data_IF_335213598143
#
_entry.id   IF_335213598143
#
_cell.length_a   1.000
_cell.length_b   1.000
_cell.length_c   1.000
_cell.angle_alpha   90.00
_cell.angle_beta   90.00
_cell.angle_gamma   90.00
#
_symmetry.space_group_name_H-M   'P 1'
#
loop_
_entity.id
_entity.type
_entity.pdbx_description
1 polymer ?
#
# COMPACT_ATOMS: atom_id res chain seq x y z
N UNK A 1 2.53 4.48 -8.80
CA UNK A 1 2.07 4.97 -7.37
C UNK A 1 3.90 4.90 -6.96
N UNK A 2 4.06 5.99 -5.87
CA UNK A 2 5.22 6.02 -5.34
C UNK A 2 6.05 5.05 -4.68
N UNK A 3 7.12 5.05 -4.94
CA UNK A 3 8.18 3.79 -3.91
C UNK A 3 7.75 3.54 -2.45
N UNK A 4 7.69 2.60 -2.29
CA UNK A 4 6.92 2.37 -0.74
C UNK A 4 8.50 2.13 0.54
N UNK A 5 9.07 1.50 -0.25
CA UNK A 5 10.82 1.46 0.17
C UNK A 5 11.64 3.30 -0.29
N UNK A 6 12.31 2.91 0.29
CA UNK A 6 13.39 4.68 0.11
C UNK A 6 14.31 4.51 0.73
N UNK A 7 15.64 3.90 0.19
CA UNK A 7 16.44 3.68 0.71
C UNK A 7 17.59 4.70 0.61
N UNK A 8 19.12 5.63 1.32
CA UNK A 8 19.40 5.90 1.36
C UNK A 8 20.70 5.91 2.20
N UNK A 9 21.74 6.23 0.98
CA UNK A 9 23.01 5.63 1.67
C UNK A 9 23.70 6.47 2.63
N UNK A 10 24.08 6.31 4.30
CA UNK A 10 24.38 7.00 5.19
C UNK A 10 25.80 7.16 5.14
N UNK A 11 26.76 8.44 4.95
CA UNK A 11 27.82 8.83 5.10
C UNK A 11 28.26 9.20 6.42
N UNK A 12 28.87 7.88 7.24
CA UNK A 12 29.02 8.78 8.30
C UNK A 12 30.34 9.25 8.11
N UNK A 13 30.46 10.52 9.43
CA UNK A 13 31.66 11.21 9.43
C UNK A 13 31.67 11.84 10.95
N UNK A 14 33.55 11.76 11.38
CA UNK A 14 33.88 12.01 12.65
C UNK A 14 35.09 12.98 12.45
N UNK A 15 35.08 13.30 13.76
CA UNK A 15 36.64 14.25 13.80
C UNK A 15 37.42 12.88 14.28
N UNK A 16 38.78 13.08 13.93
CA UNK A 16 39.96 12.52 14.82
C UNK A 16 40.09 13.27 15.62
N UNK A 17 40.96 12.55 16.62
CA UNK A 17 41.73 13.02 17.47
C UNK A 17 43.09 13.53 17.21
N UNK A 18 43.36 14.58 17.89
CA UNK A 18 44.53 15.18 17.73
C UNK A 18 46.17 14.69 17.98
N UNK A 19 45.66 13.97 19.23
CA UNK A 19 46.98 13.70 19.99
C UNK A 19 46.96 11.84 19.57
N UNK A 20 46.17 11.38 19.35
CA UNK A 20 46.09 9.73 19.41
C UNK A 20 45.22 9.55 18.19
N UNK A 21 45.37 8.20 17.81
CA UNK A 21 45.03 7.65 17.08
C UNK A 21 43.74 7.00 17.08
N UNK A 22 42.31 7.41 16.74
CA UNK A 22 41.62 7.54 17.21
C UNK A 22 40.41 8.33 16.67
N UNK A 23 38.86 8.34 16.97
CA UNK A 23 37.55 8.82 16.91
C UNK A 23 37.13 9.23 17.89
N UNK A 24 36.85 10.64 17.94
CA UNK A 24 37.14 12.16 19.26
C UNK A 24 35.89 12.15 19.20
N UNK A 25 34.89 12.38 18.09
CA UNK A 25 33.95 12.68 17.96
C UNK A 25 32.81 10.82 17.85
N UNK A 26 31.10 11.50 18.43
CA UNK A 26 30.30 10.27 17.90
C UNK A 26 30.07 10.93 16.12
N UNK A 27 30.62 9.39 15.20
CA UNK A 27 30.24 9.34 14.19
C UNK A 27 28.68 9.79 13.70
N UNK A 28 28.82 10.64 13.02
CA UNK A 28 27.35 11.68 12.42
C UNK A 28 27.34 11.36 11.32
N UNK A 29 25.90 11.79 10.46
CA UNK A 29 25.71 12.22 9.30
C UNK A 29 24.68 12.90 9.37
N UNK A 30 24.31 13.67 7.87
CA UNK A 30 23.27 14.59 8.04
C UNK A 30 22.67 13.81 6.22
N UNK A 31 21.40 13.24 6.44
CA UNK A 31 20.92 12.37 5.08
C UNK A 31 20.01 13.46 4.86
N UNK A 32 19.76 14.43 3.47
CA UNK A 32 18.88 14.21 2.79
C UNK A 32 17.79 13.64 2.16
N UNK A 33 16.46 13.75 2.61
CA UNK A 33 15.41 12.76 2.17
C UNK A 33 15.18 13.35 0.63
N UNK A 34 14.92 14.52 0.75
CA UNK A 34 14.21 15.07 -0.39
C UNK A 34 15.24 16.70 -0.41
N UNK A 35 14.98 16.59 -2.21
CA UNK A 35 15.97 17.96 -2.62
C UNK A 35 14.66 19.00 -2.88
N UNK A 36 13.23 18.61 -3.40
CA UNK A 36 12.52 19.36 -4.40
C UNK A 36 10.35 18.72 -4.15
N UNK A 37 10.50 17.46 -4.24
CA UNK A 37 8.98 16.96 -3.77
C UNK A 37 9.37 16.45 -2.48
N UNK A 38 7.82 16.46 -1.82
CA UNK A 38 8.23 15.38 -0.11
C UNK A 38 8.39 13.95 -0.39
N UNK A 39 9.23 13.38 -0.05
CA UNK A 39 9.38 11.78 -0.52
C UNK A 39 8.19 11.39 0.41
N UNK A 40 7.72 11.74 1.80
CA UNK A 40 6.51 11.20 1.76
C UNK A 40 5.61 12.16 1.97
N UNK A 41 4.14 11.36 2.06
CA UNK A 41 3.20 11.89 1.95
C UNK A 41 2.66 11.50 3.22
N UNK A 42 1.35 12.62 3.31
CA UNK A 42 0.82 13.72 4.72
C UNK A 42 0.02 12.29 4.70
N UNK A 43 0.14 11.99 6.28
CA UNK A 43 -1.03 11.08 7.29
C UNK A 43 -0.81 9.72 6.65
N UNK A 44 0.44 9.36 5.96
CA UNK A 44 0.70 8.14 6.14
C UNK A 44 1.50 7.60 7.44
N UNK A 45 1.65 6.58 7.91
CA UNK A 45 2.45 6.20 8.95
C UNK A 45 3.82 5.36 8.12
N UNK A 46 4.66 6.00 8.74
CA UNK A 46 5.83 5.51 7.78
C UNK A 46 7.24 4.85 9.08
N UNK A 47 7.81 3.56 8.62
CA UNK A 47 8.43 3.11 9.77
C UNK A 47 10.03 3.54 9.38
N UNK A 48 10.75 3.85 9.86
CA UNK A 48 12.40 4.14 9.67
C UNK A 48 13.31 3.01 10.20
N UNK A 49 14.06 2.39 9.30
CA UNK A 49 14.82 1.66 9.67
C UNK A 49 16.74 2.39 9.54
N UNK A 50 17.66 2.20 10.32
CA UNK A 50 18.28 2.24 10.10
C UNK A 50 19.37 0.63 9.70
N UNK A 51 19.91 0.45 9.11
CA UNK A 51 20.60 -0.43 8.56
C UNK A 51 21.98 -0.39 8.68
N UNK A 52 22.93 -1.04 9.73
CA UNK A 52 24.57 -0.42 9.71
C UNK A 52 25.09 -1.57 9.54
N UNK A 53 26.08 -1.68 8.58
CA UNK A 53 26.87 -2.56 8.04
C UNK A 53 28.02 -2.81 9.03
N UNK A 54 28.73 -3.47 9.86
CA UNK A 54 29.46 -3.65 10.61
C UNK A 54 30.56 -4.83 10.86
N UNK A 55 31.93 -4.76 10.84
CA UNK A 55 32.69 -5.94 11.01
C UNK A 55 32.79 -6.96 12.47
N UNK A 56 33.11 -8.30 12.02
CA UNK A 56 32.89 -8.71 13.43
C UNK A 56 34.07 -8.96 14.14
N UNK A 57 34.50 -7.86 14.07
CA UNK A 57 36.06 -7.49 14.91
C UNK A 57 35.82 -7.73 16.55
N UNK A 58 36.78 -7.96 17.13
CA UNK A 58 36.76 -8.30 18.44
C UNK A 58 36.66 -7.14 19.28
N UNK A 59 37.23 -5.96 18.92
CA UNK A 59 36.78 -4.45 19.49
C UNK A 59 34.97 -3.93 19.46
N UNK A 60 34.51 -4.33 18.09
CA UNK A 60 32.97 -4.79 18.34
C UNK A 60 32.05 -5.52 18.98
N UNK A 61 32.56 -6.83 19.06
CA UNK A 61 32.33 -7.98 19.75
C UNK A 61 32.31 -7.05 21.16
N UNK A 62 33.02 -7.24 21.73
CA UNK A 62 33.95 -6.14 23.20
C UNK A 62 33.12 -4.75 23.69
N UNK A 63 32.17 -4.49 22.52
CA UNK A 63 31.46 -2.93 22.71
C UNK A 63 30.56 -3.09 23.50
N UNK A 64 29.93 -4.39 23.29
CA UNK A 64 28.10 -4.31 23.99
C UNK A 64 27.32 -3.69 23.36
N UNK A 65 26.07 -3.45 23.93
CA UNK A 65 25.01 -2.23 23.60
C UNK A 65 25.76 -0.59 23.04
N UNK A 66 25.43 -0.41 22.06
CA UNK A 66 25.57 0.61 21.56
C UNK A 66 24.44 2.11 21.83
N UNK A 67 24.53 2.78 21.68
CA UNK A 67 22.76 3.87 21.13
C UNK A 67 23.56 4.13 19.88
N UNK A 68 21.94 4.28 18.89
CA UNK A 68 21.93 4.88 17.92
C UNK A 68 20.38 6.09 18.01
N UNK A 69 21.24 6.89 17.87
CA UNK A 69 19.74 8.11 17.26
C UNK A 69 19.84 8.81 16.33
N UNK A 70 18.78 9.10 16.13
CA UNK A 70 18.09 9.83 14.75
C UNK A 70 17.26 11.38 15.00
N UNK A 71 17.66 12.04 14.45
CA UNK A 71 16.82 13.48 14.26
C UNK A 71 16.29 13.94 13.34
N UNK A 72 15.03 14.07 12.90
CA UNK A 72 14.45 14.38 11.91
C UNK A 72 14.58 15.99 11.68
N UNK A 73 14.67 16.40 11.11
CA UNK A 73 14.88 17.83 10.57
C UNK A 73 13.86 18.64 9.35
N UNK A 74 12.96 19.56 9.68
CA UNK A 74 12.35 19.87 8.47
C UNK A 74 12.73 21.13 7.53
N UNK A 75 12.33 21.83 6.39
CA UNK A 75 13.29 22.87 5.39
C UNK A 75 13.87 23.53 7.37
N UNK A 76 14.49 24.53 6.73
CA UNK A 76 15.34 25.44 7.29
C UNK A 76 15.56 24.95 8.52
N UNK A 77 16.02 23.23 8.85
CA UNK A 77 16.25 22.78 10.04
C UNK A 77 15.83 22.98 11.14
N UNK A 78 14.45 23.22 11.24
CA UNK A 78 13.41 23.06 12.28
C UNK A 78 13.62 21.44 12.50
N UNK A 79 13.44 21.24 14.04
CA UNK A 79 13.65 20.01 14.95
C UNK A 79 12.05 19.71 14.40
N UNK A 80 11.85 18.57 14.30
CA UNK A 80 10.62 18.21 14.50
C UNK A 80 10.67 16.47 15.30
N UNK A 81 11.39 15.63 15.26
CA UNK A 81 11.57 14.61 16.36
C UNK A 81 13.03 13.88 16.11
N UNK A 82 12.72 13.52 17.57
CA UNK A 82 14.21 12.59 17.78
C UNK A 82 13.98 11.13 18.35
N UNK A 83 14.48 10.03 17.92
CA UNK A 83 14.35 8.79 18.57
C UNK A 83 15.68 8.47 18.90
N UNK A 84 16.26 7.80 19.84
CA UNK A 84 17.34 6.87 20.53
C UNK A 84 17.03 5.36 20.40
N UNK A 85 18.09 4.62 20.09
CA UNK A 85 17.70 3.22 20.29
C UNK A 85 18.92 2.17 20.85
N UNK A 86 19.12 1.80 21.47
CA UNK A 86 20.27 1.05 21.49
C UNK A 86 20.21 -0.05 20.75
N UNK A 87 21.06 -0.61 20.02
CA UNK A 87 21.76 -1.54 19.43
C UNK A 87 22.48 -2.40 19.63
N UNK A 88 22.66 -3.38 19.42
CA UNK A 88 24.22 -4.58 19.95
C UNK A 88 24.64 -5.24 18.93
N UNK A 89 25.43 -5.79 18.68
CA UNK A 89 26.23 -6.68 17.51
C UNK A 89 25.42 -8.25 17.87
N UNK A 90 24.78 -9.22 17.03
CA UNK A 90 24.40 -10.11 17.56
C UNK A 90 25.69 -11.09 17.65
N UNK A 91 25.49 -11.85 19.15
CA UNK A 91 26.71 -12.30 19.94
C UNK A 91 26.80 -14.00 19.34
N UNK A 92 27.89 -14.30 18.87
CA UNK A 92 28.19 -15.49 18.74
C UNK A 92 29.20 -16.07 19.14
N UNK A 93 28.88 -17.63 19.90
CA UNK A 93 29.72 -18.27 20.68
C UNK A 93 31.67 -18.49 19.81
N UNK A 94 32.42 -18.54 20.49
CA UNK A 94 33.78 -18.96 19.53
C UNK A 94 33.94 -20.40 18.97
N UNK A 95 33.25 -21.43 19.21
CA UNK A 95 32.69 -22.41 18.51
C UNK A 95 32.12 -22.27 17.45
N UNK A 96 30.88 -21.44 17.54
CA UNK A 96 30.16 -21.54 15.92
C UNK A 96 30.84 -20.41 14.87
N UNK A 97 31.55 -19.39 15.98
CA UNK A 97 32.57 -19.00 14.73
C UNK A 97 33.36 -19.85 14.15
N UNK A 98 33.96 -20.63 14.77
CA UNK A 98 35.07 -21.86 14.02
C UNK A 98 34.26 -22.67 13.00
N UNK A 99 33.08 -23.19 13.05
CA UNK A 99 32.40 -24.12 12.55
C UNK A 99 31.98 -23.21 11.29
N UNK A 100 31.35 -21.96 11.08
CA UNK A 100 31.19 -21.22 10.27
C UNK A 100 32.39 -20.83 9.58
N UNK A 101 33.71 -20.32 9.76
CA UNK A 101 34.70 -20.15 9.29
C UNK A 101 35.06 -21.90 8.26
N UNK A 102 35.11 -22.59 8.76
CA UNK A 102 35.87 -24.11 8.37
C UNK A 102 34.76 -24.10 7.17
N UNK A 103 32.94 -24.31 7.19
CA UNK A 103 32.25 -24.80 6.37
C UNK A 103 31.95 -23.83 4.98
N UNK A 104 32.21 -22.18 5.76
CA UNK A 104 32.37 -21.27 4.69
C UNK A 104 33.96 -20.80 3.69
N UNK A 105 34.75 -21.34 4.33
CA UNK A 105 36.14 -21.35 4.00
C UNK A 105 36.25 -21.27 2.50
N UNK A 106 35.37 -22.15 1.84
CA UNK A 106 36.05 -21.70 -0.01
C UNK A 106 35.39 -20.37 -0.18
N UNK A 107 34.76 -20.06 0.16
CA UNK A 107 33.61 -18.76 -0.06
C UNK A 107 34.09 -17.50 1.06
N UNK A 108 34.56 -17.87 1.89
CA UNK A 108 35.46 -16.52 1.89
C UNK A 108 36.75 -16.21 1.35
N UNK A 109 37.44 -17.45 0.81
CA UNK A 109 38.56 -17.53 0.04
C UNK A 109 38.32 -16.53 -1.01
N UNK A 110 37.41 -17.12 -2.03
CA UNK A 110 37.46 -16.39 -3.30
C UNK A 110 36.65 -15.50 -2.97
N UNK A 111 36.39 -14.44 -2.13
CA UNK A 111 35.70 -13.24 -1.87
C UNK A 111 33.93 -13.04 -1.83
N UNK A 112 33.63 -14.20 -2.33
CA UNK A 112 32.38 -14.47 -2.12
C UNK A 112 31.09 -13.47 -1.23
N UNK A 113 31.74 -14.17 -0.39
CA UNK A 113 31.53 -13.60 1.36
C UNK A 113 32.32 -12.65 2.13
N UNK A 114 31.61 -11.82 2.59
CA UNK A 114 32.85 -11.07 3.70
C UNK A 114 31.97 -11.07 4.85
N UNK A 115 32.85 -11.28 6.37
CA UNK A 115 33.00 -11.14 7.49
C UNK A 115 32.46 -9.78 7.84
N UNK A 116 31.12 -9.28 7.33
CA UNK A 116 30.28 -8.43 8.05
C UNK A 116 29.10 -9.23 8.64
N UNK A 117 28.56 -8.39 9.48
CA UNK A 117 27.04 -8.30 9.99
C UNK A 117 25.94 -7.32 9.32
N UNK A 118 24.66 -7.38 9.21
CA UNK A 118 23.79 -6.31 9.24
C UNK A 118 23.09 -6.28 10.30
N UNK A 119 22.95 -5.46 11.02
CA UNK A 119 22.24 -4.84 11.93
C UNK A 119 21.14 -3.52 11.59
N UNK A 120 19.81 -4.13 11.64
CA UNK A 120 18.65 -3.55 11.58
C UNK A 120 17.76 -2.78 12.62
N UNK A 121 18.05 -1.34 13.14
CA UNK A 121 17.60 -0.51 14.01
C UNK A 121 16.59 0.06 13.95
N UNK A 122 15.56 -0.47 14.34
CA UNK A 122 14.43 0.51 14.10
C UNK A 122 14.24 1.69 14.68
N UNK A 123 14.66 2.74 14.45
CA UNK A 123 14.02 4.28 14.80
C UNK A 123 12.83 4.83 15.13
N UNK A 124 11.71 4.43 14.05
CA UNK A 124 10.52 5.12 14.60
C UNK A 124 9.68 4.05 13.48
N UNK A 125 8.68 3.91 14.75
CA UNK A 125 7.76 2.69 14.38
C UNK A 125 6.34 2.91 13.20
N UNK A 126 5.99 4.11 14.10
CA UNK A 126 4.88 4.69 12.66
C UNK A 126 5.02 6.60 13.32
N UNK A 127 6.32 7.14 11.97
CA UNK A 127 6.36 8.14 12.21
C UNK A 127 5.21 8.68 10.84
N UNK A 128 4.12 10.08 11.66
CA UNK A 128 3.38 10.61 10.48
C UNK A 128 4.65 12.11 9.90
N UNK A 129 4.30 12.26 8.63
CA UNK A 129 4.88 13.52 8.66
C UNK A 129 3.48 14.65 8.41
N UNK A 130 4.05 15.97 8.87
CA UNK A 130 3.39 16.90 8.95
C UNK A 130 3.52 17.78 8.15
N UNK A 131 2.34 18.25 7.35
CA UNK A 131 2.32 18.53 5.89
C UNK A 131 2.76 20.51 5.98
N UNK A 132 2.91 21.23 7.63
CA UNK A 132 3.27 21.85 7.73
C UNK A 132 4.94 21.78 8.39
N UNK A 133 5.42 20.99 8.54
CA UNK A 133 6.48 20.47 8.87
C UNK A 133 7.18 19.63 8.18
N UNK A 134 6.99 19.03 7.21
CA UNK A 134 7.31 18.20 5.93
C UNK A 134 9.19 17.73 6.26
N UNK A 135 9.50 16.58 6.97
CA UNK A 135 11.16 16.65 7.16
C UNK A 135 11.44 16.21 5.82
N UNK A 136 12.95 16.99 5.61
CA UNK A 136 13.86 16.92 4.30
C UNK A 136 15.25 16.60 4.59
N UNK A 137 15.36 16.35 6.33
CA UNK A 137 17.07 15.83 6.50
C UNK A 137 16.38 15.57 7.98
N UNK A 138 17.72 14.11 7.84
CA UNK A 138 17.70 13.29 9.03
C UNK A 138 19.11 13.45 9.15
N UNK A 139 19.37 13.61 10.53
CA UNK A 139 21.04 13.24 11.33
C UNK A 139 21.03 12.44 12.32
N UNK A 140 21.49 11.46 11.72
CA UNK A 140 21.99 10.25 12.48
C UNK A 140 23.20 10.07 12.99
N UNK A 141 23.24 9.89 14.10
CA UNK A 141 24.71 9.80 15.28
C UNK A 141 24.73 8.25 15.59
N UNK A 142 25.90 8.14 15.99
CA UNK A 142 26.25 6.79 16.85
C UNK A 142 26.74 7.05 18.00
N UNK A 143 26.46 6.62 18.90
CA UNK A 143 26.82 7.08 20.31
C UNK A 143 27.96 6.37 21.06
N UNK A 144 29.03 6.24 19.96
CA UNK A 144 30.21 5.32 20.70
C UNK A 144 31.54 5.72 19.72
N UNK A 145 32.44 6.04 20.62
CA UNK A 145 33.58 5.98 19.40
C UNK A 145 34.61 4.97 19.24
N UNK A 146 34.30 4.01 20.11
CA UNK A 146 34.76 2.55 19.45
C UNK A 146 34.37 1.93 18.38
N UNK A 147 33.06 2.03 17.91
CA UNK A 147 32.23 1.25 17.06
C UNK A 147 32.48 1.44 15.46
N UNK A 148 33.47 0.42 14.95
CA UNK A 148 33.80 0.38 14.15
C UNK A 148 32.49 -0.46 12.63
N UNK A 149 32.39 0.91 12.02
CA UNK A 149 30.83 0.53 11.19
C UNK A 149 31.69 0.63 9.76
N UNK A 150 31.21 -0.27 8.58
CA UNK A 150 31.48 -0.04 6.83
C UNK A 150 31.08 1.17 6.39
N UNK A 151 29.46 0.72 6.23
CA UNK A 151 28.95 1.75 6.06
C UNK A 151 27.37 1.93 6.72
N UNK A 152 26.24 2.74 6.34
CA UNK A 152 25.02 2.59 6.87
C UNK A 152 23.95 3.07 5.73
N UNK A 153 22.81 2.39 5.87
CA UNK A 153 21.77 2.95 5.15
C UNK A 153 20.65 3.10 5.65
N UNK A 154 19.96 4.17 5.63
CA UNK A 154 18.62 4.70 5.91
C UNK A 154 17.58 4.19 5.25
N UNK A 155 16.69 3.65 5.95
CA UNK A 155 15.46 2.59 4.77
C UNK A 155 14.01 3.59 5.71
N UNK A 156 13.78 4.01 4.67
CA UNK A 156 12.11 4.65 4.86
C UNK A 156 11.03 3.75 4.67
N UNK A 157 10.39 3.12 4.80
CA UNK A 157 9.10 2.45 4.26
C UNK A 157 7.92 2.59 5.17
N UNK A 158 6.90 2.10 4.13
CA UNK A 158 5.62 3.34 4.24
C UNK A 158 5.39 2.03 4.84
N UNK A 159 4.03 2.56 6.23
CA UNK A 159 3.49 1.13 6.83
C UNK A 159 1.77 1.40 6.02
N UNK A 160 1.62 0.30 5.11
CA UNK A 160 0.11 0.57 5.06
C UNK A 160 -0.99 -0.71 6.49
N UNK A 161 -1.63 0.17 6.45
CA UNK A 161 -2.93 -0.36 7.11
C UNK A 161 -4.11 -0.52 6.27
N UNK A 162 -5.00 -1.50 6.74
CA UNK A 162 -6.24 -1.95 6.83
C UNK A 162 -6.61 -2.21 4.91
N UNK A 163 -7.12 -1.68 4.03
CA UNK A 163 -8.08 -2.28 2.85
C UNK A 163 -6.77 -1.63 2.39
N UNK A 164 -5.58 -0.92 2.53
CA UNK A 164 -4.67 -0.39 1.31
C UNK A 164 -3.53 -1.38 1.72
N UNK A 165 -3.19 -2.31 3.11
CA UNK A 165 -2.67 -3.26 2.87
C UNK A 165 -2.81 -4.43 1.71
N UNK A 166 -3.91 -4.39 1.76
CA UNK A 166 -4.39 -5.93 1.23
C UNK A 166 -4.51 -5.72 -0.78
N UNK A 167 -4.93 -4.25 -0.66
CA UNK A 167 -5.00 -3.84 -2.39
C UNK A 167 -3.45 -3.91 -2.54
N UNK A 168 -2.78 -3.21 -1.91
CA UNK A 168 -0.65 -3.71 -2.03
C UNK A 168 -0.29 -4.81 -2.61
N UNK A 169 -0.81 -5.73 -1.47
CA UNK A 169 -0.08 -7.18 -1.77
C UNK A 169 -0.33 -7.92 -2.55
N UNK A 170 -1.85 -7.68 -2.13
CA UNK A 170 -3.11 -8.59 -3.14
C UNK A 170 -3.78 -8.07 -4.37
N UNK A 171 -3.21 -7.31 -4.86
CA UNK A 171 -4.18 -6.70 -6.04
C UNK A 171 -4.77 -7.52 -7.12
N UNK A 172 -5.06 -8.38 -7.47
CA UNK A 172 -5.65 -9.13 -8.06
C UNK A 172 -7.02 -9.68 -7.03
N UNK A 173 -6.86 -10.62 -5.67
CA UNK A 173 -7.62 -10.92 -5.44
C UNK A 173 -8.76 -9.59 -4.59
N UNK A 174 -7.96 -8.43 -4.06
CA UNK A 174 -8.64 -7.23 -3.53
C UNK A 174 -9.16 -6.66 -4.62
N UNK A 175 -9.02 -6.43 -5.93
CA UNK A 175 -9.44 -6.95 -7.23
C UNK A 175 -11.13 -7.70 -7.53
N UNK A 176 -10.90 -8.94 -7.05
CA UNK A 176 -12.10 -9.94 -7.51
C UNK A 176 -12.99 -9.73 -6.15
N UNK A 177 -13.07 -10.14 -4.77
CA UNK A 177 -13.66 -9.41 -3.78
C UNK A 177 -14.33 -8.05 -4.49
N UNK A 178 -13.72 -6.94 -4.48
CA UNK A 178 -14.30 -5.31 -4.87
C UNK A 178 -15.42 -6.23 -6.07
N UNK A 179 -15.28 -6.26 -7.30
CA UNK A 179 -15.97 -7.13 -8.39
C UNK A 179 -17.24 -7.52 -7.77
N UNK A 180 -16.41 -8.55 -7.19
CA UNK A 180 -17.59 -10.11 -6.59
C UNK A 180 -18.89 -9.10 -5.65
N UNK A 181 -18.22 -8.59 -4.72
CA UNK A 181 -18.96 -8.05 -3.80
C UNK A 181 -20.36 -6.73 -4.76
N UNK A 182 -19.59 -5.72 -5.33
CA UNK A 182 -20.45 -4.48 -6.02
C UNK A 182 -21.52 -5.16 -7.03
N UNK A 183 -21.44 -6.50 -7.62
CA UNK A 183 -21.90 -7.37 -8.73
C UNK A 183 -22.98 -7.98 -7.86
N UNK A 184 -22.83 -8.48 -6.63
CA UNK A 184 -23.85 -9.14 -5.65
C UNK A 184 -24.86 -7.98 -5.14
N UNK A 185 -24.56 -6.83 -4.88
CA UNK A 185 -25.54 -5.69 -5.02
C UNK A 185 -26.25 -5.07 -5.59
N UNK A 186 -25.31 -5.05 -6.52
CA UNK A 186 -26.76 -4.52 -8.11
C UNK A 186 -27.46 -5.74 -8.29
N UNK A 187 -27.31 -6.97 -8.03
CA UNK A 187 -28.10 -8.06 -8.49
C UNK A 187 -29.22 -8.25 -7.37
N UNK A 188 -28.69 -8.07 -6.16
CA UNK A 188 -29.68 -7.93 -5.35
C UNK A 188 -30.65 -6.76 -5.41
N UNK A 189 -30.46 -5.63 -5.61
CA UNK A 189 -31.74 -5.06 -6.07
C UNK A 189 -32.11 -4.86 -7.11
N UNK A 190 -31.89 -5.43 -8.05
CA UNK A 190 -32.54 -6.07 -9.48
C UNK A 190 -33.48 -6.59 -8.75
N UNK A 191 -32.89 -7.95 -7.88
CA UNK A 191 -33.87 -8.80 -7.65
C UNK A 191 -35.40 -7.98 -6.64
N UNK A 192 -34.91 -7.54 -5.79
CA UNK A 192 -35.78 -6.49 -4.87
C UNK A 192 -36.69 -5.73 -5.99
N UNK A 193 -35.63 -5.06 -6.61
CA UNK A 193 -37.10 -3.70 -7.73
C UNK A 193 -37.74 -5.40 -8.46
N UNK A 194 -37.09 -6.71 -9.17
CA UNK A 194 -38.70 -7.43 -9.18
C UNK A 194 -39.72 -8.14 -8.48
N UNK A 195 -39.17 -8.28 -7.05
CA UNK A 195 -40.26 -8.62 -6.28
C UNK A 195 -40.79 -7.87 -6.14
N UNK A 196 -40.78 -6.44 -5.89
CA UNK A 196 -41.71 -5.36 -5.53
C UNK A 196 -42.48 -4.66 -7.18
N UNK A 197 -41.91 -5.14 -8.11
CA UNK A 197 -42.55 -4.75 -9.62
C UNK A 197 -43.43 -6.02 -9.52
N UNK A 198 -43.55 -6.81 -9.27
CA UNK A 198 -44.29 -8.25 -9.32
C UNK A 198 -45.10 -8.42 -8.27
N UNK A 199 -45.28 -7.61 -6.86
CA UNK A 199 -46.42 -7.29 -5.89
C UNK A 199 -47.02 -6.55 -6.37
N UNK A 200 -46.42 -5.22 -7.28
CA UNK A 200 -47.34 -4.18 -7.58
C UNK A 200 -48.63 -4.65 -9.01
N UNK A 201 -47.77 -5.47 -9.70
CA UNK A 201 -47.83 -5.83 -10.79
C UNK A 201 -49.84 -6.66 -10.71
N UNK A 202 -49.87 -7.69 -9.79
CA UNK A 202 -51.38 -7.91 -9.58
C UNK A 202 -52.79 -6.49 -9.32
N UNK A 203 -52.12 -5.61 -8.25
CA UNK A 203 -53.14 -4.66 -8.42
C UNK A 203 -52.87 -3.93 -9.54
N UNK A 204 -52.01 -3.64 -10.63
CA UNK A 204 -52.36 -2.99 -11.56
C UNK A 204 -52.68 -3.58 -12.76
N UNK A 205 -52.57 -5.10 -13.08
CA UNK A 205 -53.69 -6.09 -13.73
C UNK A 205 -55.17 -6.03 -12.96
N UNK A 206 -55.88 -5.90 -12.02
CA UNK A 206 -57.03 -6.36 -11.04
C UNK A 206 -57.44 -5.06 -11.66
N UNK A 207 -56.73 -3.73 -11.24
CA UNK A 207 -57.10 -2.48 -11.60
C UNK A 207 -57.32 -2.26 -13.38
N UNK A 208 -56.98 -2.86 -13.91
CA UNK A 208 -56.96 -2.81 -15.27
C UNK A 208 -57.52 -3.98 -16.48
N UNK A 209 -57.66 -5.20 -15.53
CA UNK A 209 -59.00 -6.12 -15.86
C UNK A 209 -60.18 -7.10 -14.86
N UNK A 210 -60.60 -5.82 -13.91
CA UNK A 210 -61.01 -6.26 -12.94
C UNK A 210 -62.49 -5.46 -12.88
N UNK A 211 -63.28 -5.72 -14.82
CA UNK A 211 -64.51 -5.70 -14.28
C UNK A 211 -64.41 -5.93 -15.96
N UNK A 212 -64.94 -7.49 -15.97
CA UNK A 212 -66.05 -7.95 -17.48
C UNK A 212 -66.40 -9.28 -16.35
N UNK A 213 -67.69 -9.30 -15.51
CA UNK A 213 -68.64 -10.16 -15.59
C UNK A 213 -68.95 -11.12 -16.97
N UNK A 214 -68.30 -12.45 -16.98
CA UNK A 214 -69.25 -13.44 -18.04
C UNK A 214 -69.56 -14.67 -17.29
N UNK A 215 -70.74 -14.50 -17.37
CA UNK A 215 -71.56 -15.45 -17.33
C UNK A 215 -71.83 -16.96 -17.14
N UNK A 216 -71.66 -17.87 -16.51
CA UNK A 216 -71.71 -19.17 -17.32
C UNK A 216 -72.98 -19.64 -17.86
N UNK A 217 -72.37 -20.16 -19.00
CA UNK A 217 -73.04 -21.86 -19.37
C UNK A 217 -72.13 -22.44 -19.58
N UNK A 218 -73.07 -23.61 -20.03
CA UNK A 218 -72.50 -25.19 -19.67
C UNK A 218 -71.36 -25.64 -20.66
N UNK A 219 -71.05 -27.16 -20.50
CA UNK A 219 -70.81 -28.25 -21.49
C UNK A 219 -69.54 -28.52 -21.85
N UNK A 220 -68.98 -29.50 -20.96
CA UNK A 220 -68.60 -30.83 -21.45
C UNK A 220 -67.69 -31.00 -22.84
N UNK A 221 -66.32 -31.14 -23.76
CA UNK A 221 -65.70 -31.87 -24.05
C UNK A 221 -65.06 -31.49 -25.42
N UNK A 222 -63.45 -32.66 -25.03
CA UNK A 222 -62.96 -32.78 -26.11
C UNK A 222 -61.58 -31.90 -26.10
N UNK A 223 -60.71 -32.76 -26.06
CA UNK A 223 -59.37 -32.74 -26.37
C UNK A 223 -58.92 -32.58 -27.82
N UNK A 224 -58.11 -31.87 -28.46
CA UNK A 224 -57.22 -31.80 -29.74
C UNK A 224 -56.04 -30.80 -29.65
N UNK A 225 -54.68 -31.22 -29.93
CA UNK A 225 -53.72 -30.77 -30.65
C UNK A 225 -53.80 -29.66 -31.56
N UNK A 226 -52.69 -29.22 -31.44
CA UNK A 226 -51.73 -28.42 -32.44
C UNK A 226 -52.74 -27.03 -32.95
N UNK A 227 -52.39 -26.18 -32.93
CA UNK A 227 -50.99 -25.53 -33.94
C UNK A 227 -50.76 -23.86 -33.53
N UNK A 228 -49.34 -23.29 -33.97
CA UNK A 228 -48.59 -22.26 -33.83
C UNK A 228 -49.24 -21.36 -34.00
N UNK A 229 -49.12 -19.98 -33.70
CA UNK A 229 -48.26 -18.87 -34.15
C UNK A 229 -47.78 -18.21 -33.18
N UNK A 230 -46.72 -17.37 -33.51
CA UNK A 230 -45.61 -16.42 -32.41
C UNK A 230 -46.08 -15.22 -33.14
N UNK A 231 -46.61 -13.80 -31.98
CA UNK A 231 -46.81 -12.91 -32.03
C UNK A 231 -46.55 -12.47 -30.95
N UNK A 232 -45.52 -11.69 -30.88
CA UNK A 232 -45.05 -10.41 -29.87
C UNK A 232 -45.71 -9.26 -30.31
N UNK A 233 -46.13 -8.34 -30.35
CA UNK A 233 -46.46 -6.94 -31.03
C UNK A 233 -45.12 -6.19 -30.47
N UNK A 234 -44.59 -5.49 -31.84
CA UNK A 234 -43.20 -4.94 -32.10
C UNK A 234 -43.92 -2.84 -32.19
N UNK A 235 -43.52 -2.59 -30.94
CA UNK A 235 -44.35 -1.36 -30.96
C UNK A 235 -42.99 0.16 -29.88
N UNK A 236 -41.98 0.34 -30.92
CA UNK A 236 -41.31 1.18 -30.47
C UNK A 236 -40.09 2.28 -31.10
N UNK A 237 -40.03 1.72 -32.54
CA UNK A 237 -39.03 2.10 -33.24
C UNK A 237 -39.61 3.73 -34.36
N UNK A 238 -41.07 3.92 -35.03
CA UNK A 238 -41.80 4.98 -35.63
C UNK A 238 -42.04 6.03 -34.50
N UNK A 239 -41.83 5.78 -33.24
CA UNK A 239 -42.03 7.32 -32.25
C UNK A 239 -40.20 7.98 -32.32
N UNK A 240 -39.93 7.51 -32.52
CA UNK A 240 -38.36 8.23 -32.38
C UNK A 240 -37.68 8.59 -33.77
N UNK A 241 -37.98 8.17 -34.37
CA UNK A 241 -37.91 8.23 -36.04
C UNK A 241 -38.07 9.76 -36.40
N UNK A 242 -39.49 9.91 -35.91
CA UNK A 242 -40.15 11.42 -36.20
C UNK A 242 -39.45 12.36 -35.13
N UNK A 243 -38.94 12.35 -33.88
CA UNK A 243 -38.53 13.06 -32.70
C UNK A 243 -37.06 13.03 -33.17
N UNK A 244 -36.03 12.66 -34.29
CA UNK A 244 -34.73 12.73 -34.76
C UNK A 244 -35.13 13.43 -35.74
N UNK A 245 -36.00 13.78 -36.38
CA UNK A 245 -36.64 14.33 -38.15
C UNK A 245 -36.56 15.87 -37.73
N UNK A 246 -37.57 15.84 -36.60
CA UNK A 246 -37.52 17.32 -35.91
C UNK A 246 -36.53 17.96 -35.17
N UNK A 247 -35.33 17.31 -34.65
CA UNK A 247 -34.60 17.87 -33.82
C UNK A 247 -33.91 18.56 -35.39
N UNK A 248 -33.44 17.88 -36.26
CA UNK A 248 -32.45 17.82 -37.34
C UNK A 248 -33.04 19.17 -38.26
N UNK A 249 -34.47 19.44 -37.93
CA UNK A 249 -34.84 20.45 -39.15
C UNK A 249 -34.92 21.62 -38.13
N UNK A 250 -34.55 21.76 -36.87
CA UNK A 250 -34.57 22.71 -36.25
C UNK A 250 -33.59 23.32 -35.58
N UNK A 251 -32.17 22.62 -36.13
CA UNK A 251 -31.04 22.68 -36.06
C UNK A 251 -30.30 23.66 -37.69
N UNK A 252 -31.32 24.10 -38.74
CA UNK A 252 -31.03 24.02 -40.39
C UNK A 252 -32.00 25.90 -40.23
N UNK A 253 -32.15 26.08 -39.33
CA UNK A 253 -33.23 27.57 -39.65
C UNK A 253 -32.26 28.66 -38.32
N UNK A 254 -31.24 28.60 -38.46
CA UNK A 254 -30.42 30.04 -37.44
C UNK A 254 -29.23 29.87 -37.98
N UNK A 255 -29.07 30.49 -39.64
CA UNK A 255 -27.57 30.79 -40.05
C UNK A 255 -28.46 31.88 -41.24
#
# INVERSE_FOLDING_TARGET
>A
MPNVTHIRPVHLQFKPCEEQIGVCSFPSAHVQLTRRTSLLMSGQPYRIKLVLDMPETQINKDLGMFMVCAQLRAKGGVFVSSSCRAAMIRYRSKLHHLIRTTVFSPMLLSGLEEEKQQIHVELFSDFIDDPEFSVTDAYIEVQSRFVQVYGCELHVQAHFSGLRYIMYYWPRISALIGISTNLFFVSLIFILSWYHLQEGLPEFIKSKFGEKEIKKEESIGKIKLEQESKDFPFFEDEALLQEFQKLEQKKGLKD
#
